data_IF_438947717225
#
_entry.id   IF_438947717225
#
_cell.length_a   1.000
_cell.length_b   1.000
_cell.length_c   1.000
_cell.angle_alpha   90.00
_cell.angle_beta   90.00
_cell.angle_gamma   90.00
#
_symmetry.space_group_name_H-M   'P 1'
#
loop_
_entity.id
_entity.type
_entity.pdbx_description
1 polymer ?
#
# COMPACT_ATOMS: atom_id res chain seq x y z
N UNK A 1 -4.85 -4.63 17.80
CA UNK A 1 -6.50 -4.90 17.78
C UNK A 1 -6.72 -4.74 16.08
N UNK A 2 -6.93 -5.15 15.21
CA UNK A 2 -7.06 -4.92 13.64
C UNK A 2 -8.39 -5.12 13.70
N UNK A 3 -9.44 -4.33 13.82
CA UNK A 3 -10.70 -4.32 13.74
C UNK A 3 -11.28 -4.38 12.14
N UNK A 4 -11.47 -5.59 11.84
CA UNK A 4 -11.81 -5.52 10.36
C UNK A 4 -13.74 -5.25 10.51
N UNK A 5 -14.18 -4.11 10.66
CA UNK A 5 -15.46 -3.71 9.91
C UNK A 5 -15.47 -4.16 8.29
N UNK A 6 -16.60 -4.75 8.15
CA UNK A 6 -16.50 -5.52 6.70
C UNK A 6 -16.42 -4.80 5.41
N UNK A 7 -15.35 -3.34 5.51
CA UNK A 7 -15.18 -2.73 4.19
C UNK A 7 -13.72 -3.57 3.81
N UNK A 8 -13.29 -3.52 2.56
CA UNK A 8 -11.82 -3.43 2.16
C UNK A 8 -10.87 -2.59 2.50
N UNK A 9 -9.54 -2.92 2.53
CA UNK A 9 -8.68 -1.78 2.74
C UNK A 9 -8.48 -1.28 1.23
N UNK A 10 -7.64 0.08 1.72
CA UNK A 10 -7.82 1.37 -0.07
C UNK A 10 -7.05 0.44 -0.81
N UNK A 11 -5.90 -0.67 -0.71
CA UNK A 11 -5.10 -1.21 -1.69
C UNK A 11 -6.80 -2.68 -2.10
N UNK A 12 -7.15 -3.18 -1.43
CA UNK A 12 -8.03 -4.26 -1.63
C UNK A 12 -9.19 -3.60 -2.92
N UNK A 13 -9.47 -1.95 -2.05
CA UNK A 13 -10.36 -1.47 -2.76
C UNK A 13 -10.03 -0.36 -4.52
N UNK A 14 -8.97 -0.01 -4.20
CA UNK A 14 -8.32 -0.05 -5.60
C UNK A 14 -8.44 -1.09 -6.55
N UNK A 15 -7.83 -2.52 -5.65
CA UNK A 15 -7.83 -3.41 -7.05
C UNK A 15 -9.35 -4.83 -7.09
N UNK A 16 -10.26 -3.61 -6.51
CA UNK A 16 -11.44 -3.92 -6.58
C UNK A 16 -11.30 -5.79 -6.45
N UNK A 17 -10.91 -6.25 -5.48
CA UNK A 17 -11.14 -7.76 -4.72
C UNK A 17 -11.62 -7.79 -3.65
N UNK A 18 -12.09 -8.99 -3.18
CA UNK A 18 -12.11 -9.37 -1.69
C UNK A 18 -11.07 -8.96 -0.44
N UNK A 19 -10.97 -8.34 0.74
CA UNK A 19 -10.50 -8.23 1.23
C UNK A 19 -10.19 -9.70 2.14
N UNK A 20 -9.27 -10.17 1.87
CA UNK A 20 -9.02 -11.42 3.41
C UNK A 20 -8.53 -10.85 4.17
N UNK A 21 -8.98 -12.27 5.49
CA UNK A 21 -7.55 -12.20 6.78
C UNK A 21 -6.43 -12.47 6.22
N UNK A 22 -5.54 -11.88 6.73
CA UNK A 22 -4.29 -11.81 6.77
C UNK A 22 -3.79 -11.00 5.47
N UNK A 23 -4.27 -10.09 4.46
CA UNK A 23 -4.18 -8.85 3.33
C UNK A 23 -2.76 -8.34 4.09
N UNK A 24 -1.81 -8.38 3.27
CA UNK A 24 -0.80 -7.76 3.67
C UNK A 24 -0.91 -6.04 3.61
N UNK A 25 -1.89 -5.75 3.18
CA UNK A 25 -2.22 -4.12 2.72
C UNK A 25 -3.01 -3.55 4.18
N UNK A 26 -3.83 -4.47 4.78
CA UNK A 26 -4.82 -4.17 5.33
C UNK A 26 -4.32 -3.48 6.25
N UNK A 27 -3.71 -3.58 7.50
CA UNK A 27 -2.73 -2.51 8.41
C UNK A 27 -2.06 -1.40 7.55
N UNK A 28 -1.88 -0.86 6.94
CA UNK A 28 -1.22 0.30 6.24
C UNK A 28 -2.14 0.79 5.63
N UNK A 29 -3.29 0.52 4.35
CA UNK A 29 -3.89 1.39 3.83
C UNK A 29 -5.06 0.98 4.55
N UNK A 30 -5.96 1.30 5.68
CA UNK A 30 -7.10 1.78 6.70
C UNK A 30 -7.67 2.82 6.27
N UNK A 31 -7.64 4.29 5.83
CA UNK A 31 -7.87 5.39 5.36
C UNK A 31 -8.64 5.27 4.26
N UNK A 32 -9.94 6.34 4.55
CA UNK A 32 -10.15 6.90 3.25
C UNK A 32 -9.24 7.28 1.90
N UNK A 33 -7.92 8.08 2.22
CA UNK A 33 -6.59 7.75 1.17
C UNK A 33 -5.91 6.67 1.22
N UNK A 34 -6.68 5.73 1.61
CA UNK A 34 -5.78 4.59 1.20
C UNK A 34 -5.64 3.68 -0.10
N UNK A 35 -6.45 4.08 -0.68
CA UNK A 35 -6.95 3.68 -2.41
C UNK A 35 -6.09 4.72 -3.32
N UNK A 36 -6.23 6.37 -2.92
CA UNK A 36 -5.21 6.91 -3.99
C UNK A 36 -3.98 7.08 -3.84
N UNK A 37 -3.68 6.49 -1.95
CA UNK A 37 -1.93 6.21 -2.33
C UNK A 37 -1.58 4.62 -3.01
N UNK A 38 -2.59 3.94 -2.73
CA UNK A 38 -2.13 2.72 -3.02
C UNK A 38 -1.92 2.92 -4.85
N UNK A 39 -2.36 3.67 -5.17
CA UNK A 39 -2.80 3.66 -6.76
C UNK A 39 -1.64 4.17 -7.51
N UNK A 40 -0.73 5.13 -6.49
CA UNK A 40 0.51 5.07 -6.81
C UNK A 40 1.48 4.09 -6.54
N UNK A 41 1.64 3.65 -5.65
CA UNK A 41 2.35 2.27 -5.43
C UNK A 41 1.99 1.36 -6.67
N UNK A 42 0.87 1.13 -6.76
CA UNK A 42 0.73 0.23 -7.97
C UNK A 42 1.24 0.67 -9.36
N UNK A 43 0.95 2.01 -9.63
CA UNK A 43 1.73 2.63 -10.61
C UNK A 43 3.26 2.46 -10.63
N UNK A 44 3.72 2.83 -9.69
CA UNK A 44 5.10 2.66 -9.60
C UNK A 44 5.88 1.33 -9.54
N UNK A 45 5.39 0.45 -8.52
CA UNK A 45 6.33 -0.68 -8.09
C UNK A 45 5.47 -2.06 -8.45
N UNK A 46 3.62 -1.82 -8.75
CA UNK A 46 3.08 -2.85 -8.76
C UNK A 46 2.61 -3.67 -8.01
N UNK A 47 1.09 -4.22 -7.13
CA UNK A 47 1.15 -4.57 -6.26
C UNK A 47 1.64 -6.18 -5.95
N UNK A 48 2.26 -6.91 -6.98
CA UNK A 48 3.05 -7.83 -6.41
C UNK A 48 4.51 -7.43 -5.54
N UNK A 49 5.31 -6.32 -6.46
CA UNK A 49 6.46 -5.97 -5.56
C UNK A 49 6.47 -5.39 -4.41
N UNK A 50 5.27 -4.44 -4.22
CA UNK A 50 4.56 -3.72 -3.19
C UNK A 50 4.74 -4.74 -2.01
N UNK A 51 3.56 -5.58 -2.40
CA UNK A 51 3.65 -6.97 -1.15
C UNK A 51 4.55 -7.84 -0.83
N UNK A 52 5.31 -8.55 -1.94
CA UNK A 52 6.81 -8.42 -1.38
C UNK A 52 7.55 -8.21 -1.03
N UNK A 53 8.26 -6.86 -0.84
CA UNK A 53 8.62 -5.90 -0.33
C UNK A 53 8.32 -5.55 1.27
N UNK A 54 6.95 -5.11 1.07
CA UNK A 54 6.68 -5.10 2.63
C UNK A 54 6.27 -6.83 3.53
N UNK A 55 6.46 -8.03 2.83
CA UNK A 55 6.29 -9.39 3.01
C UNK A 55 7.84 -9.90 3.91
N UNK A 56 9.15 -9.32 3.27
CA UNK A 56 10.32 -9.39 3.44
C UNK A 56 10.48 -8.66 4.66
N UNK A 57 10.27 -7.47 5.28
CA UNK A 57 10.55 -6.94 5.87
C UNK A 57 9.97 -7.06 7.45
N UNK A 58 10.94 -6.91 8.78
CA UNK A 58 10.16 -6.81 10.11
C UNK A 58 9.33 -6.70 10.33
N UNK A 59 7.55 -7.22 11.16
CA UNK A 59 6.60 -6.08 11.16
C UNK A 59 7.14 -5.13 11.42
N UNK A 60 7.82 -4.66 12.40
CA UNK A 60 8.28 -3.32 12.91
C UNK A 60 8.36 -2.16 12.26
N UNK A 61 8.78 -2.66 10.79
CA UNK A 61 9.67 -1.95 9.97
C UNK A 61 8.26 -1.78 8.56
N UNK A 62 7.51 -2.20 8.40
CA UNK A 62 6.51 -2.23 7.56
C UNK A 62 5.69 -1.51 7.48
N UNK A 63 5.13 -0.64 8.78
CA UNK A 63 4.43 0.66 8.70
C UNK A 63 5.53 1.98 7.77
N UNK A 64 6.09 1.79 8.33
CA UNK A 64 7.51 2.97 7.78
C UNK A 64 7.77 2.42 6.30
N UNK A 65 8.02 0.97 6.25
CA UNK A 65 8.12 1.27 4.94
C UNK A 65 6.91 1.01 3.77
N UNK A 66 5.83 1.06 4.32
CA UNK A 66 4.27 1.40 3.53
C UNK A 66 4.04 2.92 3.30
N UNK A 67 3.96 3.52 4.22
CA UNK A 67 4.71 5.28 4.61
C UNK A 67 5.69 5.55 2.88
N UNK A 68 6.96 4.91 3.09
CA UNK A 68 7.99 5.34 2.15
C UNK A 68 8.08 5.52 1.22
N UNK A 69 7.27 4.08 0.53
CA UNK A 69 6.82 3.66 -0.50
C UNK A 69 5.93 4.25 -1.38
N UNK A 70 4.78 5.05 -0.24
CA UNK A 70 3.98 5.73 -0.92
C UNK A 70 4.65 7.04 -0.86
N UNK A 71 5.35 7.79 -0.67
CA UNK A 71 5.72 8.89 -1.06
C UNK A 71 7.17 8.59 -2.26
N UNK A 72 7.56 8.46 -2.07
CA UNK A 72 8.47 7.60 -3.48
C UNK A 72 7.74 7.35 -4.77
N UNK A 73 6.97 6.61 -4.40
CA UNK A 73 5.81 6.20 -5.66
C UNK A 73 5.08 7.51 -5.80
N UNK A 74 4.63 8.45 -4.98
CA UNK A 74 4.20 10.09 -5.42
C UNK A 74 4.73 10.53 -5.92
N UNK A 75 6.26 10.58 -5.73
CA UNK A 75 7.33 11.79 -6.31
C UNK A 75 7.73 11.53 -7.80
N UNK A 76 7.79 9.89 -7.73
CA UNK A 76 8.12 9.44 -9.33
C UNK A 76 6.74 10.10 -10.15
N UNK A 77 5.66 9.50 -9.73
CA UNK A 77 4.29 10.11 -10.43
C UNK A 77 4.31 11.73 -10.90
N UNK A 78 5.10 12.66 -9.71
CA UNK A 78 5.19 13.92 -9.95
C UNK A 78 6.85 14.32 -11.18
N UNK A 79 7.51 13.73 -10.54
CA UNK A 79 9.10 13.91 -11.55
C UNK A 79 9.22 12.27 -11.99
N UNK A 80 9.14 11.99 -13.54
CA UNK A 80 9.09 10.64 -14.02
C UNK A 80 10.35 10.40 -14.19
N UNK A 81 11.48 11.36 -14.39
CA UNK A 81 12.68 11.32 -14.45
C UNK A 81 13.68 11.05 -13.31
N UNK A 82 13.96 11.72 -12.07
CA UNK A 82 14.64 11.88 -10.88
C UNK A 82 13.91 11.35 -9.83
N UNK A 83 12.01 11.49 -9.90
CA UNK A 83 11.65 10.89 -8.74
C UNK A 83 12.17 11.77 -7.68
N UNK A 84 12.04 11.23 -6.04
CA UNK A 84 12.12 12.15 -5.12
C UNK A 84 13.79 12.30 -4.81
#
# INVERSE_FOLDING_TARGET
SGSGSGSPCGACKFLRRKCAKGCVFAPYFCHEQGSSHFAAIHKVFGASNASKLLSHLPISDRCEAAITISYEAQARLQDPIYGC
#
